data_IF_207082114045
#
_entry.id   IF_207082114045
#
_cell.length_a   1.000
_cell.length_b   1.000
_cell.length_c   1.000
_cell.angle_alpha   90.00
_cell.angle_beta   90.00
_cell.angle_gamma   90.00
#
_symmetry.space_group_name_H-M   'P 1'
#
loop_
_entity.id
_entity.type
_entity.pdbx_description
1 polymer ?
#
# COMPACT_ATOMS: atom_id res chain seq x y z
N UNK A 1 -26.41 -28.43 24.63
CA UNK A 1 -25.49 -27.24 24.68
C UNK A 1 -24.47 -27.23 23.34
N UNK A 2 -25.01 -26.65 22.05
CA UNK A 2 -24.68 -26.16 21.10
C UNK A 2 -23.50 -24.87 21.67
N UNK A 3 -22.46 -24.82 21.70
CA UNK A 3 -21.85 -23.65 22.12
C UNK A 3 -21.58 -23.18 20.43
N UNK A 4 -22.31 -22.08 20.15
CA UNK A 4 -21.78 -21.45 19.12
C UNK A 4 -20.91 -20.67 19.58
N UNK A 5 -19.64 -20.93 18.86
CA UNK A 5 -18.39 -20.94 18.38
C UNK A 5 -18.62 -19.22 17.48
N UNK A 6 -18.69 -18.24 17.94
CA UNK A 6 -18.47 -17.02 17.31
C UNK A 6 -17.10 -16.75 17.04
N UNK A 7 -16.73 -17.28 15.93
CA UNK A 7 -15.11 -16.70 15.13
C UNK A 7 -15.66 -15.28 14.66
N UNK A 8 -15.27 -14.74 15.84
CA UNK A 8 -14.91 -13.20 15.25
C UNK A 8 -14.05 -13.55 13.82
N UNK A 9 -14.58 -13.61 12.75
CA UNK A 9 -13.33 -12.77 11.57
C UNK A 9 -12.96 -11.68 11.80
N UNK A 10 -11.89 -10.75 12.48
CA UNK A 10 -11.32 -9.86 12.90
C UNK A 10 -11.10 -9.83 11.74
N UNK A 11 -11.79 -8.81 10.91
CA UNK A 11 -11.42 -8.03 9.74
C UNK A 11 -10.51 -6.90 10.50
N UNK A 12 -9.33 -7.37 9.38
CA UNK A 12 -8.41 -5.74 9.68
C UNK A 12 -8.65 -4.40 9.25
N UNK A 13 -8.58 -3.33 9.85
CA UNK A 13 -9.66 -2.26 9.81
C UNK A 13 -8.24 -1.28 9.70
N UNK A 14 -8.08 -1.16 9.02
CA UNK A 14 -6.32 -0.27 8.82
C UNK A 14 -7.26 1.03 8.16
N UNK A 15 -6.64 2.72 8.39
CA UNK A 15 -7.01 3.86 7.95
C UNK A 15 -5.98 4.53 7.59
N UNK A 16 -6.04 4.81 6.47
CA UNK A 16 -4.87 6.02 5.77
C UNK A 16 -5.43 7.31 6.05
N UNK A 17 -4.82 8.56 6.58
CA UNK A 17 -4.79 9.70 5.97
C UNK A 17 -3.99 10.34 5.53
N UNK A 18 -4.29 10.74 4.22
CA UNK A 18 -2.58 11.50 3.69
C UNK A 18 -3.37 13.22 3.47
N UNK A 19 -2.34 13.76 4.28
CA UNK A 19 -2.49 15.60 4.58
C UNK A 19 -1.60 16.02 3.85
N UNK A 20 -2.02 16.96 2.54
CA UNK A 20 -0.94 17.69 1.84
C UNK A 20 -0.34 18.97 2.44
N UNK A 21 0.64 19.27 1.75
CA UNK A 21 1.23 20.46 2.74
C UNK A 21 0.61 21.50 2.93
N UNK A 22 0.01 22.15 1.90
CA UNK A 22 -1.44 23.01 1.87
C UNK A 22 -2.38 23.40 2.56
N UNK A 23 -2.44 22.07 3.05
CA UNK A 23 -3.71 21.42 4.06
C UNK A 23 -3.56 21.38 5.48
N UNK A 24 -1.83 21.37 6.15
CA UNK A 24 -1.03 21.37 7.12
C UNK A 24 -1.43 22.81 7.74
N UNK A 25 -1.15 22.88 8.79
CA UNK A 25 -0.71 24.18 9.76
C UNK A 25 0.68 24.61 9.59
N UNK A 26 1.50 23.72 9.46
CA UNK A 26 2.63 23.42 9.31
C UNK A 26 3.24 24.07 7.83
N UNK A 27 2.87 23.73 7.10
CA UNK A 27 2.60 23.72 5.46
C UNK A 27 4.10 22.04 5.22
N UNK A 28 3.77 21.01 5.96
CA UNK A 28 4.51 19.76 5.73
C UNK A 28 3.37 18.92 5.31
N UNK A 29 4.00 17.96 4.39
CA UNK A 29 2.96 17.03 3.94
C UNK A 29 3.31 15.92 5.06
N UNK A 30 1.91 15.25 5.45
CA UNK A 30 2.05 13.59 6.35
C UNK A 30 1.05 12.77 6.32
N UNK A 31 1.31 11.59 6.15
CA UNK A 31 0.82 10.50 6.24
C UNK A 31 0.37 9.75 7.65
N UNK A 32 -0.56 9.45 7.80
CA UNK A 32 -0.92 8.54 9.35
C UNK A 32 -1.53 7.07 8.62
N UNK A 33 -1.30 6.00 9.49
CA UNK A 33 -2.24 4.43 9.23
C UNK A 33 -2.24 4.16 10.46
N UNK A 34 -3.60 3.32 10.85
CA UNK A 34 -3.51 2.34 11.64
C UNK A 34 -3.43 1.06 10.79
N UNK A 35 -2.32 0.73 12.08
CA UNK A 35 -2.18 -0.88 11.87
C UNK A 35 -2.64 -1.55 12.65
N UNK A 36 -3.80 -2.52 12.42
CA UNK A 36 -4.69 -2.87 12.77
C UNK A 36 -4.65 -4.80 12.44
N UNK A 37 -4.76 -5.74 13.94
CA UNK A 37 -4.05 -6.77 13.69
C UNK A 37 -5.03 -7.78 14.84
N UNK A 38 -5.27 -9.20 13.95
CA UNK A 38 -6.23 -10.04 14.72
C UNK A 38 -5.43 -11.03 15.69
N UNK A 39 -3.81 -11.06 15.75
CA UNK A 39 -3.15 -11.43 16.54
C UNK A 39 -1.81 -10.58 17.34
N UNK A 40 -1.27 -10.92 18.57
CA UNK A 40 -0.04 -9.69 18.94
C UNK A 40 0.83 -9.65 17.51
N UNK A 41 1.19 -8.56 17.67
CA UNK A 41 2.23 -8.26 16.28
C UNK A 41 3.52 -7.54 16.76
N UNK A 42 4.93 -7.83 16.24
CA UNK A 42 6.23 -6.85 16.79
C UNK A 42 5.68 -5.81 16.72
N UNK A 43 6.68 -5.01 17.89
CA UNK A 43 5.88 -3.25 17.90
C UNK A 43 7.48 -2.84 17.74
N UNK A 44 8.07 -3.23 17.16
CA UNK A 44 9.64 -2.39 17.21
C UNK A 44 10.17 -1.71 16.08
N UNK A 45 10.04 -0.67 15.83
CA UNK A 45 10.33 0.35 15.10
C UNK A 45 11.95 0.00 14.61
N UNK A 46 12.27 -0.34 13.53
CA UNK A 46 13.34 -0.72 13.19
C UNK A 46 13.80 -0.24 12.04
N UNK A 47 15.17 0.93 12.35
CA UNK A 47 16.04 1.15 11.05
C UNK A 47 16.95 0.31 10.29
N UNK A 48 16.35 -0.07 9.28
CA UNK A 48 17.20 -0.91 7.93
C UNK A 48 18.09 0.56 7.77
N UNK A 49 19.79 0.02 7.90
CA UNK A 49 20.46 0.98 7.48
C UNK A 49 20.52 1.04 5.83
N UNK A 50 20.89 2.11 5.58
CA UNK A 50 21.56 1.89 3.95
C UNK A 50 22.58 1.31 3.65
N UNK A 51 22.55 0.77 2.23
CA UNK A 51 23.71 -0.56 2.17
C UNK A 51 24.37 0.17 0.55
N UNK A 52 25.02 -0.88 0.77
CA UNK A 52 26.11 -0.87 -0.87
C UNK A 52 26.17 -2.37 -1.06
N UNK A 53 25.85 -3.35 -2.51
CA UNK A 53 25.85 -3.85 -2.46
C UNK A 53 26.56 -4.24 -4.26
N UNK A 54 27.38 -5.61 -4.02
CA UNK A 54 28.34 -5.81 -4.97
C UNK A 54 27.29 -6.00 -6.56
N UNK A 55 27.89 -5.45 -7.34
CA UNK A 55 26.81 -5.78 -9.04
C UNK A 55 26.48 -7.68 -9.33
N UNK A 56 25.58 -8.03 -9.77
CA UNK A 56 24.89 -8.97 -9.68
C UNK A 56 24.24 -9.80 -8.68
N UNK A 57 24.33 -8.74 -7.28
CA UNK A 57 23.60 -9.72 -5.91
C UNK A 57 22.34 -9.38 -6.19
N UNK A 58 21.78 -10.22 -5.39
CA UNK A 58 19.98 -10.58 -4.97
C UNK A 58 19.54 -10.13 -3.66
N UNK A 59 18.20 -9.27 -3.81
CA UNK A 59 17.36 -8.99 -2.58
C UNK A 59 16.35 -10.12 -2.21
N UNK A 60 16.93 -11.05 -0.96
CA UNK A 60 15.72 -11.98 -1.23
C UNK A 60 14.47 -11.23 -0.37
N UNK A 61 13.28 -12.06 -0.47
CA UNK A 61 11.91 -11.56 -0.45
C UNK A 61 11.62 -12.57 0.74
N UNK A 62 10.99 -11.96 1.38
CA UNK A 62 10.25 -12.56 3.02
C UNK A 62 8.71 -13.05 2.88
N UNK A 63 8.41 -13.05 3.64
CA UNK A 63 6.83 -13.64 3.96
C UNK A 63 6.69 -12.65 4.46
N UNK A 64 4.79 -12.31 4.49
CA UNK A 64 4.95 -11.13 5.82
C UNK A 64 4.60 -12.36 7.10
N UNK A 65 5.16 -12.01 7.77
CA UNK A 65 4.91 -12.84 9.31
C UNK A 65 4.24 -12.02 10.22
N UNK A 66 3.14 -12.76 10.90
CA UNK A 66 2.31 -12.01 12.47
C UNK A 66 2.83 -12.33 13.87
N UNK A 67 3.07 -11.52 14.45
CA UNK A 67 4.08 -12.19 15.29
C UNK A 67 5.10 -11.40 16.18
N UNK A 68 6.38 -12.19 16.74
CA UNK A 68 7.53 -12.27 16.96
C UNK A 68 8.47 -13.05 17.06
N UNK A 69 9.65 -13.26 16.53
CA UNK A 69 9.65 -12.08 15.55
C UNK A 69 9.11 -11.74 14.26
N UNK A 70 8.91 -10.39 13.57
CA UNK A 70 8.12 -10.00 12.56
C UNK A 70 9.34 -10.86 11.13
N UNK A 71 10.47 -11.07 11.45
CA UNK A 71 11.41 -10.99 10.74
C UNK A 71 12.86 -11.41 11.39
N UNK A 72 13.37 -12.77 11.09
CA UNK A 72 14.95 -12.93 11.78
C UNK A 72 15.28 -13.33 10.37
N UNK A 73 16.56 -12.33 9.75
CA UNK A 73 17.41 -12.30 8.88
C UNK A 73 18.25 -11.32 8.86
N UNK A 74 19.84 -11.83 8.13
CA UNK A 74 21.10 -10.92 8.10
C UNK A 74 20.89 -9.96 7.17
N UNK A 75 20.24 -9.58 6.37
CA UNK A 75 19.68 -8.84 5.40
C UNK A 75 19.48 -8.12 5.75
N UNK A 76 18.94 -7.29 6.98
CA UNK A 76 17.70 -6.24 7.10
C UNK A 76 18.10 -5.70 8.20
N UNK A 77 19.50 -5.56 8.42
CA UNK A 77 20.45 -5.14 9.58
C UNK A 77 20.53 -5.61 10.72
N UNK A 78 21.60 -5.18 11.59
CA UNK A 78 21.84 -6.19 12.55
C UNK A 78 20.68 -6.09 13.92
N UNK A 79 19.49 -5.07 13.94
CA UNK A 79 18.19 -5.37 14.68
C UNK A 79 17.15 -6.92 14.24
N UNK A 80 17.47 -7.10 13.03
CA UNK A 80 16.82 -8.51 12.45
C UNK A 80 17.17 -9.72 12.60
N UNK A 81 18.69 -9.61 12.96
CA UNK A 81 19.69 -10.65 12.92
C UNK A 81 18.84 -11.76 14.03
N UNK A 82 18.95 -13.08 14.11
CA UNK A 82 18.53 -14.52 14.95
C UNK A 82 18.87 -14.49 16.08
N UNK A 83 18.14 -14.25 16.99
CA UNK A 83 18.53 -14.55 18.61
C UNK A 83 18.71 -16.01 19.18
N UNK A 84 19.13 -15.96 19.78
CA UNK A 84 19.41 -17.31 20.58
C UNK A 84 17.79 -17.98 20.44
N UNK A 85 17.37 -19.35 20.23
CA UNK A 85 16.26 -20.04 19.90
C UNK A 85 15.35 -19.37 18.76
N UNK A 86 15.74 -18.53 17.97
CA UNK A 86 15.10 -17.81 16.67
C UNK A 86 15.24 -18.89 15.76
N UNK A 87 14.19 -19.23 14.86
CA UNK A 87 14.41 -19.87 13.72
C UNK A 87 14.79 -18.72 12.50
N UNK A 88 15.83 -18.57 11.64
CA UNK A 88 16.23 -17.82 10.92
C UNK A 88 14.66 -17.82 9.40
N UNK A 89 14.57 -16.84 9.12
CA UNK A 89 13.17 -16.62 8.25
C UNK A 89 13.90 -17.51 6.84
N UNK A 90 13.32 -18.20 6.03
CA UNK A 90 13.48 -18.05 4.74
C UNK A 90 13.06 -17.51 3.85
N UNK A 91 13.61 -17.55 3.16
CA UNK A 91 13.29 -16.48 1.48
C UNK A 91 11.93 -16.89 0.70
N UNK A 92 11.14 -16.60 0.31
CA UNK A 92 10.02 -16.77 -0.85
C UNK A 92 11.08 -16.93 -2.09
N UNK A 93 11.92 -16.28 -2.46
CA UNK A 93 12.58 -15.74 -3.12
C UNK A 93 13.47 -14.72 -3.46
N UNK A 94 13.92 -14.28 -4.61
CA UNK A 94 14.79 -12.99 -4.45
C UNK A 94 14.42 -12.61 -5.76
N UNK A 95 15.09 -11.18 -5.95
CA UNK A 95 15.02 -10.23 -6.83
C UNK A 95 16.17 -9.87 -7.19
N UNK A 96 16.84 -8.69 -8.43
CA UNK A 96 17.99 -8.28 -8.84
C UNK A 96 17.86 -7.12 -7.50
N UNK A 97 19.11 -7.15 -7.10
CA UNK A 97 19.76 -6.02 -6.12
C UNK A 97 20.10 -4.76 -6.76
N UNK A 98 20.22 -3.20 -5.99
CA UNK A 98 20.31 -2.52 -6.96
C UNK A 98 22.10 -2.00 -6.15
N UNK A 99 22.50 -1.17 -6.42
CA UNK A 99 24.12 -1.21 -5.98
C UNK A 99 24.17 0.02 -4.35
N UNK A 100 22.83 0.72 -4.41
CA UNK A 100 22.78 1.01 -3.25
C UNK A 100 21.53 1.70 -2.35
N UNK A 101 21.09 0.99 -1.38
CA UNK A 101 19.96 1.32 -0.91
C UNK A 101 19.95 2.12 -0.33
N UNK A 102 18.59 3.26 0.36
CA UNK A 102 18.70 3.76 1.37
C UNK A 102 18.15 2.94 2.46
N UNK A 103 18.30 3.85 4.12
CA UNK A 103 17.96 3.77 5.34
C UNK A 103 16.49 3.75 5.37
N UNK A 104 15.57 2.64 6.20
CA UNK A 104 14.59 3.11 6.21
C UNK A 104 13.89 3.02 7.65
N UNK A 105 12.98 3.34 7.95
CA UNK A 105 12.22 2.89 9.57
C UNK A 105 10.95 1.84 9.17
N UNK A 106 11.25 0.06 9.26
CA UNK A 106 10.38 -0.48 9.33
C UNK A 106 9.47 -0.57 10.71
N UNK A 107 8.42 -1.40 10.07
CA UNK A 107 7.44 -2.20 11.23
C UNK A 107 6.50 -2.94 10.05
N UNK A 108 5.56 -3.61 10.20
CA UNK A 108 4.25 -4.26 9.54
C UNK A 108 4.65 -4.23 8.23
N UNK A 109 4.94 -3.00 7.77
CA UNK A 109 5.27 -2.02 6.20
C UNK A 109 6.38 -1.20 6.53
N UNK A 110 6.88 -0.75 5.46
CA UNK A 110 8.19 0.41 5.61
C UNK A 110 7.16 1.43 5.82
N UNK A 111 7.44 2.37 6.42
CA UNK A 111 7.54 3.59 6.95
C UNK A 111 7.82 5.03 6.16
N UNK A 112 9.04 5.20 6.17
CA UNK A 112 9.73 6.60 5.83
C UNK A 112 11.08 6.30 5.40
N UNK A 113 11.82 6.77 4.35
CA UNK A 113 13.12 6.65 3.97
C UNK A 113 13.97 7.80 4.51
N UNK A 114 15.40 7.96 4.46
CA UNK A 114 16.05 8.81 4.93
C UNK A 114 16.32 10.20 3.72
N UNK A 115 15.85 9.61 2.67
CA UNK A 115 15.86 10.83 1.38
C UNK A 115 14.09 11.39 2.21
N UNK A 116 13.46 11.05 3.12
CA UNK A 116 12.16 11.41 3.66
C UNK A 116 11.08 11.07 2.43
N UNK A 117 10.82 10.11 2.02
CA UNK A 117 9.59 9.65 1.17
C UNK A 117 8.75 8.42 2.40
N UNK A 118 8.08 8.53 2.46
CA UNK A 118 7.05 8.21 3.41
C UNK A 118 5.79 7.57 2.75
N UNK A 119 5.57 6.29 3.26
CA UNK A 119 4.40 5.45 2.66
C UNK A 119 3.65 5.35 4.12
N UNK A 120 2.12 5.31 3.44
CA UNK A 120 1.35 4.38 4.85
C UNK A 120 0.49 3.57 3.49
N UNK A 121 -0.45 2.37 4.65
CA UNK A 121 -1.14 1.44 3.86
C UNK A 121 -2.29 1.02 4.70
N UNK A 122 -3.13 1.05 3.56
CA UNK A 122 -4.26 0.52 3.72
C UNK A 122 -4.84 -1.26 2.61
N UNK A 123 -5.07 -2.04 3.46
CA UNK A 123 -5.64 -3.49 2.91
C UNK A 123 -6.84 -3.18 2.11
N UNK A 124 -6.91 -3.28 0.68
CA UNK A 124 -8.66 -2.87 -0.13
C UNK A 124 -8.59 -4.44 -0.50
N UNK A 125 -10.26 -4.91 -0.51
CA UNK A 125 -10.31 -5.94 -1.30
C UNK A 125 -10.41 -5.44 -2.64
N UNK A 126 -10.30 -6.14 -3.62
CA UNK A 126 -10.22 -6.23 -4.98
C UNK A 126 -11.34 -7.38 -5.81
N UNK A 127 -11.33 -7.06 -7.16
CA UNK A 127 -11.31 -8.03 -7.95
C UNK A 127 -10.44 -8.32 -8.38
N UNK A 128 -10.32 -9.97 -8.28
CA UNK A 128 -9.25 -10.70 -8.85
C UNK A 128 -9.83 -11.94 -9.72
N UNK A 129 -8.59 -11.92 -10.35
CA UNK A 129 -8.65 -13.24 -11.19
C UNK A 129 -7.69 -14.43 -10.64
N UNK A 130 -7.21 -13.88 -9.78
CA UNK A 130 -5.57 -14.76 -8.99
C UNK A 130 -6.49 -15.16 -7.96
N UNK A 131 -6.58 -16.56 -7.51
CA UNK A 131 -6.56 -17.21 -6.39
C UNK A 131 -5.23 -18.05 -5.83
N UNK A 132 -4.61 -18.30 -6.37
CA UNK A 132 -3.42 -19.08 -6.48
C UNK A 132 -2.18 -18.30 -7.52
N UNK A 133 -0.64 -18.34 -6.92
CA UNK A 133 0.00 -17.46 -7.78
C UNK A 133 1.13 -17.28 -7.32
N UNK A 134 2.14 -17.20 -8.35
CA UNK A 134 3.48 -16.68 -8.25
C UNK A 134 4.47 -15.45 -7.36
N UNK A 135 3.55 -14.75 -7.25
CA UNK A 135 3.60 -13.46 -6.91
C UNK A 135 4.44 -13.51 -5.96
N UNK A 136 5.80 -12.89 -5.85
CA UNK A 136 6.83 -12.80 -4.82
C UNK A 136 6.26 -12.23 -3.94
N UNK A 137 5.83 -10.66 -3.93
CA UNK A 137 5.97 -9.77 -3.17
C UNK A 137 4.89 -9.40 -2.46
N UNK A 138 4.78 -9.42 -1.08
CA UNK A 138 3.68 -9.26 -0.40
C UNK A 138 3.93 -7.36 -0.07
N UNK A 139 2.61 -6.69 -0.49
CA UNK A 139 2.69 -5.07 0.20
C UNK A 139 3.38 -5.10 1.28
N UNK A 140 4.09 -5.74 2.18
CA UNK A 140 4.65 -4.76 3.17
C UNK A 140 5.94 -5.32 2.68
N UNK A 141 6.45 -5.89 2.26
CA UNK A 141 7.35 -6.24 1.63
C UNK A 141 7.99 -5.49 0.47
N UNK A 142 7.06 -4.74 -0.36
CA UNK A 142 6.60 -3.70 -1.95
C UNK A 142 7.34 -2.27 -0.89
N UNK A 143 6.40 -2.21 -0.20
CA UNK A 143 6.91 -0.74 0.40
C UNK A 143 8.14 -0.76 0.82
N UNK A 144 9.03 -1.74 1.81
CA UNK A 144 10.12 -1.77 1.79
C UNK A 144 10.91 -1.66 0.67
N UNK A 145 10.66 -2.69 -0.30
CA UNK A 145 11.76 -2.43 -1.61
C UNK A 145 11.56 -1.38 -2.49
N UNK A 146 10.47 0.07 -1.95
CA UNK A 146 10.24 0.67 -2.57
C UNK A 146 10.98 2.35 -1.89
N UNK A 147 10.90 2.00 -0.33
CA UNK A 147 11.74 2.61 0.38
C UNK A 147 13.38 2.66 0.15
N UNK A 148 13.48 1.86 -0.28
CA UNK A 148 15.21 1.04 -0.27
C UNK A 148 15.64 1.77 -1.85
N UNK A 149 14.72 2.10 -2.82
CA UNK A 149 14.90 2.23 -3.92
C UNK A 149 14.51 3.45 -4.71
N UNK A 150 13.64 4.44 -4.25
CA UNK A 150 12.82 5.04 -4.26
C UNK A 150 13.29 6.32 -3.65
N UNK A 151 13.14 8.05 -4.45
CA UNK A 151 13.72 9.22 -3.60
C UNK A 151 12.14 10.06 -3.87
N UNK A 152 11.25 9.70 -4.15
CA UNK A 152 10.39 10.29 -4.91
C UNK A 152 8.99 9.71 -5.29
N UNK A 153 7.71 10.24 -4.35
CA UNK A 153 6.29 9.65 -4.39
C UNK A 153 6.14 9.02 -5.98
N UNK A 154 6.38 9.65 -6.81
CA UNK A 154 6.22 9.44 -8.25
C UNK A 154 7.20 7.79 -8.94
N UNK A 155 8.22 7.91 -8.04
CA UNK A 155 8.99 6.83 -8.50
C UNK A 155 8.41 5.38 -7.98
N UNK A 156 7.12 4.89 -6.54
CA UNK A 156 7.14 4.10 -5.77
C UNK A 156 5.99 3.68 -6.53
N UNK A 157 6.10 2.66 -7.15
CA UNK A 157 4.81 1.27 -7.79
C UNK A 157 4.84 0.13 -6.95
N UNK A 158 3.91 -0.20 -6.95
CA UNK A 158 3.70 -1.63 -5.69
C UNK A 158 3.05 -2.92 -6.69
N UNK A 159 2.97 -3.91 -5.95
CA UNK A 159 1.95 -5.59 -6.66
C UNK A 159 0.87 -5.75 -5.13
N UNK A 160 -0.07 -6.40 -5.59
CA UNK A 160 -1.10 -6.88 -4.78
C UNK A 160 -2.00 -6.05 -4.31
N UNK A 161 -3.44 -6.93 -4.21
CA UNK A 161 -4.41 -5.58 -4.09
C UNK A 161 -4.54 -5.01 -2.31
N UNK A 162 -4.02 -3.89 -2.93
CA UNK A 162 -4.13 -2.69 -1.64
C UNK A 162 -4.42 -1.36 -1.75
N UNK A 163 -3.84 -0.54 -0.97
CA UNK A 163 -3.92 0.70 -1.27
C UNK A 163 -2.97 1.89 -0.14
N UNK A 164 -2.10 3.05 -0.87
CA UNK A 164 -1.07 3.60 -0.22
C UNK A 164 -1.25 4.86 -0.35
N UNK A 165 -0.88 5.50 0.29
CA UNK A 165 -0.77 7.07 0.33
C UNK A 165 0.48 7.20 0.66
N UNK A 166 1.28 7.74 -0.18
CA UNK A 166 2.57 8.47 -0.33
C UNK A 166 2.94 9.57 -0.60
N UNK A 167 3.98 10.15 0.49
CA UNK A 167 4.79 11.65 0.09
C UNK A 167 5.99 11.81 -0.07
N UNK A 168 6.47 13.07 -0.48
CA UNK A 168 7.64 13.24 -0.29
C UNK A 168 8.29 14.57 0.28
N UNK A 169 9.23 14.98 0.67
CA UNK A 169 10.34 16.18 0.71
C UNK A 169 9.61 17.10 -0.09
N UNK A 170 8.94 16.87 -1.41
CA UNK A 170 8.71 18.55 -2.04
C UNK A 170 7.24 18.56 -1.80
N UNK A 171 6.71 17.90 -0.67
CA UNK A 171 4.90 17.81 -0.42
C UNK A 171 3.73 17.24 -1.92
N UNK A 172 4.98 16.41 -2.52
CA UNK A 172 3.38 15.62 -3.64
C UNK A 172 2.98 14.64 -2.73
N UNK A 173 2.23 14.41 -2.68
CA UNK A 173 1.29 13.56 -2.29
C UNK A 173 0.18 12.46 -2.77
N UNK A 174 0.46 11.47 -3.02
CA UNK A 174 -0.86 10.34 -4.00
C UNK A 174 -0.93 9.28 -3.06
N UNK A 175 -2.63 9.15 -3.85
CA UNK A 175 -3.05 7.87 -3.39
C UNK A 175 -2.70 6.90 -4.39
N UNK A 176 -2.43 5.42 -4.32
CA UNK A 176 -1.82 4.61 -5.24
C UNK A 176 -2.81 3.16 -4.52
N UNK A 177 -3.58 2.92 -5.44
CA UNK A 177 -4.39 1.67 -5.81
C UNK A 177 -3.55 0.54 -6.51
N UNK A 178 -3.47 -0.75 -6.31
CA UNK A 178 -2.91 -2.06 -6.88
C UNK A 178 -3.42 -2.65 -6.35
N UNK A 179 -3.64 -3.92 -7.40
CA UNK A 179 -4.19 -5.39 -7.76
C UNK A 179 -3.33 -6.45 -8.59
N UNK A 180 -3.28 -7.72 -7.83
CA UNK A 180 -2.72 -8.33 -9.30
C UNK A 180 -3.85 -8.31 -10.13
N UNK A 181 -2.56 -8.41 -11.26
CA UNK A 181 -3.36 -8.35 -12.78
C UNK A 181 -3.56 -10.03 -13.28
N UNK A 182 -3.58 -10.25 -14.45
CA UNK A 182 -3.91 -11.68 -15.16
C UNK A 182 -3.13 -12.87 -14.75
N UNK A 183 -3.52 -14.08 -14.36
CA UNK A 183 -2.54 -15.14 -14.05
C UNK A 183 -1.56 -15.14 -13.07
N UNK A 184 -2.17 -13.97 -12.09
CA UNK A 184 -0.57 -13.30 -10.74
C UNK A 184 0.96 -13.30 -11.50
N UNK A 185 0.73 -12.55 -12.70
CA UNK A 185 2.23 -12.32 -13.20
C UNK A 185 2.57 -11.13 -13.59
N UNK A 186 1.43 -10.31 -12.84
CA UNK A 186 1.95 -9.03 -13.33
C UNK A 186 0.91 -7.94 -12.07
N UNK A 187 1.32 -6.77 -11.90
CA UNK A 187 0.19 -5.59 -11.28
C UNK A 187 -0.41 -5.01 -12.42
N UNK A 188 -1.94 -4.62 -11.97
CA UNK A 188 -2.84 -3.55 -12.56
C UNK A 188 -2.60 -2.58 -11.42
N UNK A 189 -2.91 -1.02 -11.85
CA UNK A 189 -2.41 0.12 -10.22
C UNK A 189 -2.46 1.20 -11.25
N UNK A 190 -3.06 2.02 -10.28
CA UNK A 190 -3.69 3.51 -10.79
C UNK A 190 -3.11 4.55 -9.42
N UNK A 191 -2.65 5.56 -9.64
CA UNK A 191 -2.48 6.59 -8.53
C UNK A 191 -3.15 7.75 -8.97
N UNK A 192 -3.55 8.42 -7.92
CA UNK A 192 -4.03 9.99 -8.29
C UNK A 192 -3.12 11.17 -7.40
N UNK A 193 -2.55 12.17 -7.47
CA UNK A 193 -2.09 13.03 -6.88
C UNK A 193 -3.20 13.69 -5.82
N UNK A 194 -3.06 14.37 -4.48
CA UNK A 194 -4.08 14.61 -3.71
C UNK A 194 -3.23 16.11 -4.03
N UNK A 195 -4.54 16.76 -4.86
CA UNK A 195 -4.51 18.46 -4.71
C UNK A 195 -3.73 19.24 -3.73
N UNK A 196 -2.80 20.14 -4.15
CA UNK A 196 -2.42 20.59 -2.65
C UNK A 196 -3.27 21.69 -1.95
N UNK A 197 -3.69 21.64 -1.12
CA UNK A 197 -4.68 22.51 -0.27
C UNK A 197 -6.07 21.65 0.50
N UNK A 198 -5.88 19.83 0.59
CA UNK A 198 -6.75 18.89 0.21
C UNK A 198 -6.08 17.62 1.39
N UNK A 199 -7.17 16.79 2.13
CA UNK A 199 -7.07 15.55 2.46
C UNK A 199 -7.48 14.78 1.71
N UNK A 200 -6.53 13.22 1.71
CA UNK A 200 -7.63 12.25 1.35
C UNK A 200 -7.69 11.03 2.58
N UNK A 201 -8.27 10.15 2.20
CA UNK A 201 -8.66 8.93 3.32
C UNK A 201 -8.83 7.67 2.84
N UNK A 202 -8.42 6.63 3.43
CA UNK A 202 -8.74 5.40 2.76
C UNK A 202 -8.89 4.31 4.03
N UNK A 203 -10.37 3.41 3.92
CA UNK A 203 -11.07 3.13 4.73
C UNK A 203 -10.90 1.68 4.52
N UNK A 204 -9.77 0.74 4.13
CA UNK A 204 -10.29 -0.55 3.73
C UNK A 204 -11.12 -0.83 2.49
N UNK A 205 -11.15 0.71 1.23
CA UNK A 205 -11.89 0.26 0.29
C UNK A 205 -11.01 1.55 -0.82
N UNK A 206 -10.96 1.28 -2.13
CA UNK A 206 -10.66 1.79 -3.08
C UNK A 206 -11.45 2.99 -3.41
N UNK A 207 -10.47 4.33 -3.33
CA UNK A 207 -10.85 5.94 -3.73
C UNK A 207 -10.88 6.05 -5.13
N UNK A 208 -9.88 5.75 -5.85
CA UNK A 208 -9.43 6.36 -7.22
C UNK A 208 -10.90 6.07 -8.00
N UNK A 209 -11.38 6.77 -8.76
CA UNK A 209 -12.70 7.29 -9.61
C UNK A 209 -11.94 7.21 -10.73
N UNK A 210 -12.69 8.04 -11.40
CA UNK A 210 -12.82 8.41 -12.73
C UNK A 210 -10.67 8.85 -12.81
N UNK A 211 -10.64 8.14 -13.78
CA UNK A 211 -8.86 8.71 -14.21
C UNK A 211 -8.83 8.91 -16.10
N UNK A 212 -7.42 9.82 -15.98
CA UNK A 212 -7.46 10.23 -17.27
C UNK A 212 -6.00 9.99 -16.96
N UNK A 213 -5.56 8.87 -18.29
CA UNK A 213 -4.38 8.49 -18.30
C UNK A 213 -3.31 9.21 -19.29
N UNK A 214 -3.86 10.42 -19.56
CA UNK A 214 -3.32 11.57 -20.65
C UNK A 214 -2.65 12.52 -19.61
N UNK A 215 -3.53 12.98 -18.44
CA UNK A 215 -2.87 13.59 -16.92
C UNK A 215 -1.92 13.14 -16.57
N UNK A 216 -0.72 13.30 -17.29
CA UNK A 216 0.38 12.70 -16.39
C UNK A 216 0.32 13.38 -15.03
N UNK A 217 0.23 14.58 -15.03
CA UNK A 217 0.38 15.21 -14.00
C UNK A 217 -0.27 15.00 -12.52
N UNK A 218 -1.74 14.31 -12.79
CA UNK A 218 -2.47 13.94 -11.89
C UNK A 218 -2.82 12.65 -11.96
N UNK A 219 -2.45 11.69 -12.69
CA UNK A 219 -2.70 10.57 -12.76
C UNK A 219 -1.30 9.73 -13.36
N UNK A 220 -1.37 8.60 -12.76
CA UNK A 220 -0.49 7.78 -13.38
C UNK A 220 -0.94 6.47 -13.54
N UNK A 221 -0.96 5.00 -13.76
CA UNK A 221 -1.01 4.31 -13.88
C UNK A 221 -0.70 2.72 -14.92
N UNK A 222 -0.54 1.46 -14.67
CA UNK A 222 -0.26 0.66 -15.24
C UNK A 222 -0.84 0.53 -16.87
N UNK A 223 0.28 0.43 -17.90
CA UNK A 223 -0.56 0.46 -18.98
C UNK A 223 -0.98 -0.52 -19.52
N UNK A 224 -1.33 -1.53 -18.97
CA UNK A 224 -2.77 -2.44 -18.95
C UNK A 224 -4.24 -2.07 -18.62
N UNK A 225 -4.03 -1.04 -17.33
CA UNK A 225 -5.73 -0.42 -16.54
C UNK A 225 -6.47 -0.58 -17.35
N UNK A 226 -7.12 0.15 -18.12
CA UNK A 226 -8.07 -0.37 -18.86
C UNK A 226 -8.06 -1.18 -19.80
N UNK A 227 -7.77 -1.90 -20.77
CA UNK A 227 -7.64 -2.55 -21.77
C UNK A 227 -7.43 -4.33 -20.46
N UNK A 228 -7.15 -4.57 -19.30
CA UNK A 228 -7.37 -5.54 -18.54
C UNK A 228 -8.90 -5.33 -18.21
N UNK A 229 -9.09 -4.31 -17.36
CA UNK A 229 -11.07 -4.09 -17.34
C UNK A 229 -11.68 -4.91 -18.33
N UNK A 230 -11.46 -4.10 -19.45
CA UNK A 230 -12.20 -4.43 -20.69
C UNK A 230 -11.98 -5.76 -20.91
N UNK A 231 -11.08 -6.28 -21.35
CA UNK A 231 -11.37 -7.84 -21.32
C UNK A 231 -11.89 -8.76 -20.18
N UNK A 232 -12.00 -8.69 -19.15
CA UNK A 232 -12.46 -8.93 -17.79
C UNK A 232 -13.81 -8.95 -18.02
N UNK A 233 -14.60 -8.24 -19.10
CA UNK A 233 -15.46 -7.33 -19.19
C UNK A 233 -16.41 -6.71 -17.31
N UNK A 234 -15.29 -5.96 -16.83
CA UNK A 234 -15.67 -5.19 -15.88
C UNK A 234 -15.92 -3.80 -16.10
N UNK A 235 -15.23 -3.48 -18.08
CA UNK A 235 -15.32 -2.07 -17.84
C UNK A 235 -15.60 -2.12 -19.10
N UNK A 236 -16.88 -1.50 -19.71
CA UNK A 236 -17.33 -1.11 -21.56
C UNK A 236 -16.54 0.52 -22.09
N UNK A 237 -15.65 0.05 -22.55
CA UNK A 237 -15.37 0.53 -23.87
C UNK A 237 -15.85 1.43 -24.77
N UNK A 238 -16.89 0.61 -24.97
CA UNK A 238 -18.07 0.83 -25.96
C UNK A 238 -19.22 1.83 -24.97
N UNK A 239 -19.42 1.97 -24.33
CA UNK A 239 -20.40 2.62 -23.53
C UNK A 239 -20.53 4.23 -22.84
N UNK A 240 -19.00 5.20 -23.54
CA UNK A 240 -18.75 5.92 -23.73
C UNK A 240 -18.78 6.97 -22.50
N UNK A 241 -18.11 6.10 -21.61
CA UNK A 241 -18.02 6.45 -19.91
C UNK A 241 -16.51 6.85 -19.56
N UNK A 242 -16.28 8.31 -19.00
CA UNK A 242 -14.74 7.65 -18.36
C UNK A 242 -14.80 6.57 -17.94
N UNK A 243 -13.24 5.91 -17.57
CA UNK A 243 -12.85 4.80 -17.15
C UNK A 243 -12.84 5.02 -15.32
N UNK A 244 -13.36 4.43 -14.77
CA UNK A 244 -13.46 4.26 -12.91
C UNK A 244 -13.06 3.21 -12.65
N UNK A 245 -11.76 3.54 -11.84
CA UNK A 245 -11.08 2.42 -11.46
C UNK A 245 -12.05 1.50 -10.36
N UNK A 246 -12.03 2.47 -9.32
CA UNK A 246 -12.89 1.66 -8.65
C UNK A 246 -13.90 1.23 -9.28
N UNK A 247 -14.79 1.39 -9.77
CA UNK A 247 -15.54 0.91 -10.47
C UNK A 247 -16.03 -0.63 -10.96
N UNK A 248 -14.22 -0.44 -11.79
CA UNK A 248 -13.86 -1.73 -12.10
C UNK A 248 -13.35 -2.70 -11.58
N UNK A 249 -12.58 -2.41 -10.53
CA UNK A 249 -11.29 -2.94 -9.83
C UNK A 249 -11.93 -3.00 -8.24
N UNK A 250 -12.48 -2.35 -7.48
CA UNK A 250 -13.26 -3.06 -6.25
C UNK A 250 -14.08 -3.90 -6.14
N UNK A 251 -13.77 -4.58 -5.42
CA UNK A 251 -14.85 -5.98 -4.80
C UNK A 251 -16.24 -5.72 -4.77
N UNK A 252 -17.07 -6.08 -4.92
CA UNK A 252 -18.19 -5.76 -4.94
C UNK A 252 -19.01 -6.09 -3.18
N UNK A 253 -17.96 -6.03 -2.58
CA UNK A 253 -18.35 -6.19 -0.59
C UNK A 253 -17.40 -5.09 -0.14
N UNK A 254 -16.70 -3.98 -1.10
CA UNK A 254 -16.13 -3.21 -0.41
C UNK A 254 -16.51 -1.67 0.30
N UNK A 255 -18.19 -2.07 0.06
CA UNK A 255 -18.80 -0.57 0.95
C UNK A 255 -19.75 -1.80 2.01
N UNK A 256 -18.91 -1.55 2.90
CA UNK A 256 -19.69 -1.84 3.83
C UNK A 256 -20.06 -0.92 4.99
N UNK A 257 -21.12 -0.78 6.10
CA UNK A 257 -21.14 0.31 6.79
C UNK A 257 -19.69 0.86 7.53
N UNK A 258 -18.93 -0.17 7.73
CA UNK A 258 -17.56 0.03 8.84
C UNK A 258 -16.75 1.36 7.56
N UNK A 259 -16.80 1.14 6.46
CA UNK A 259 -16.24 1.89 5.98
C UNK A 259 -16.40 3.54 5.36
N UNK A 260 -17.80 3.50 5.50
CA UNK A 260 -18.37 4.70 4.62
C UNK A 260 -18.27 5.40 6.67
N UNK A 261 -18.96 4.72 7.22
CA UNK A 261 -18.79 5.57 8.81
C UNK A 261 -17.18 6.10 8.93
N UNK A 262 -16.54 5.78 8.76
CA UNK A 262 -14.63 5.95 9.19
C UNK A 262 -14.23 6.99 8.37
N UNK A 263 -14.74 6.85 6.47
CA UNK A 263 -14.92 8.18 5.82
C UNK A 263 -15.10 9.27 6.46
N UNK A 264 -16.46 8.83 6.60
CA UNK A 264 -17.78 10.06 6.71
C UNK A 264 -17.15 11.01 7.98
N UNK A 265 -16.79 10.02 9.13
CA UNK A 265 -16.14 11.02 10.29
C UNK A 265 -14.61 11.67 10.20
N UNK A 266 -14.09 11.26 9.60
CA UNK A 266 -12.35 12.18 8.86
C UNK A 266 -13.26 13.38 8.19
N UNK A 267 -14.28 13.17 7.33
CA UNK A 267 -14.73 14.18 6.52
C UNK A 267 -15.62 15.22 7.44
N UNK A 268 -16.39 14.57 7.88
CA UNK A 268 -17.21 15.66 9.30
C UNK A 268 -16.65 16.28 10.01
N UNK A 269 -15.13 15.38 10.66
CA UNK A 269 -13.71 16.41 11.37
C UNK A 269 -13.28 17.40 10.61
N UNK A 270 -12.92 16.56 9.22
CA UNK A 270 -11.84 17.85 8.75
C UNK A 270 -12.23 18.96 8.01
N UNK A 271 -13.82 18.38 7.15
CA UNK A 271 -14.51 19.62 6.43
C UNK A 271 -15.74 20.00 6.64
N UNK A 272 -16.20 19.72 8.00
CA UNK A 272 -17.85 19.56 8.50
C UNK A 272 -18.36 20.47 7.42
N UNK A 273 -18.10 21.43 6.81
CA UNK A 273 -19.15 22.89 5.77
C UNK A 273 -19.29 22.09 4.72
N UNK A 274 -18.71 20.73 4.00
CA UNK A 274 -19.55 20.24 3.11
C UNK A 274 -20.71 19.25 3.50
N UNK A 275 -21.00 19.03 4.70
CA UNK A 275 -22.47 18.53 4.68
C UNK A 275 -22.38 17.56 4.39
N UNK A 276 -21.28 16.70 4.42
CA UNK A 276 -20.87 14.65 4.28
C UNK A 276 -21.53 13.99 5.01
N UNK A 277 -22.75 13.32 4.59
CA UNK A 277 -23.73 12.37 5.48
C UNK A 277 -23.86 10.80 4.65
#
# INVERSE_FOLDING_TARGET
MLALAWVLTGLLRTTVLAVTRGASAEGSAFLAHTHDATAPTDLRLVRVPAMRHAPNTLRNVYAFAQGYPRLAATDRGIEYYPRTGQVTSEPLGAVPQVEHTYAYFDHAHGLMNEVQLAIAQSSCPARTVGRSGTNLFSIAELTKAALERCDSARQASTESAEALGITDKYGETWIFHVLSGPYNTSAVWAAQRVPDGQVAAIANAFTIRAIDTDDREQFLASDNVIDFAAEMGWFDPAAGKPFDFTAAYASPDDFGDNTDHRLWRIYDVLAPYLHVS
#
